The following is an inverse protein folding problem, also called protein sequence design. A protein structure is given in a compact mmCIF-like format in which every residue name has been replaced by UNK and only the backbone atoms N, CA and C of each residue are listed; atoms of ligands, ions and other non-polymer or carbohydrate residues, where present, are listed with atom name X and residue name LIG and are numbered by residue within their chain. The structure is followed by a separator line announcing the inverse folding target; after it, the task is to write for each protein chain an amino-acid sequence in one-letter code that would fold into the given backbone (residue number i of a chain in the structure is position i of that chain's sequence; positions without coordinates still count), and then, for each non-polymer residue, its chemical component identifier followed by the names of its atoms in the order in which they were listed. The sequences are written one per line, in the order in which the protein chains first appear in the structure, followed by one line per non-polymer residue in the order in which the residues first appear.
data_IF_443192582023
#
_entry.id   IF_443192582023
#
_cell.length_a   1.000
_cell.length_b   1.000
_cell.length_c   1.000
_cell.angle_alpha   90.00
_cell.angle_beta   90.00
_cell.angle_gamma   90.00
#
_symmetry.space_group_name_H-M   'P 1'
#
loop_
_entity.id
_entity.type
_entity.pdbx_description
1 polymer ?
#
# COMPACT_ATOMS: atom_id res chain seq x y z
N UNK A 1 -1.26 23.86 3.90
CA UNK A 1 -1.48 25.72 4.71
C UNK A 1 -1.51 25.23 5.63
N UNK A 2 -1.86 25.82 7.15
CA UNK A 2 -2.33 25.68 8.37
C UNK A 2 -3.75 25.14 8.24
N UNK A 3 -4.73 25.89 7.53
CA UNK A 3 -6.25 25.77 7.14
C UNK A 3 -6.27 24.21 6.77
N UNK A 4 -5.23 23.37 5.88
CA UNK A 4 -5.46 21.93 5.68
C UNK A 4 -5.29 20.91 6.98
N UNK A 5 -4.08 21.40 7.69
CA UNK A 5 -3.27 21.11 9.11
C UNK A 5 -4.61 20.47 9.68
N UNK A 6 -5.80 21.85 9.82
CA UNK A 6 -6.84 22.35 10.67
C UNK A 6 -8.04 20.99 10.43
N UNK A 7 -7.70 20.26 9.45
CA UNK A 7 -8.92 19.19 9.00
C UNK A 7 -8.36 17.73 9.45
N UNK A 8 -7.06 17.45 9.30
CA UNK A 8 -6.45 16.55 9.73
C UNK A 8 -6.32 15.50 11.00
N UNK A 9 -6.64 14.59 11.44
CA UNK A 9 -7.12 14.21 12.63
C UNK A 9 -6.62 13.02 12.94
N UNK A 10 -5.52 12.72 14.65
CA UNK A 10 -5.29 11.24 15.42
C UNK A 10 -6.43 11.19 15.79
N UNK A 11 -6.71 9.55 15.63
CA UNK A 11 -7.95 8.96 16.90
C UNK A 11 -7.27 7.32 16.79
N UNK A 12 -8.13 7.18 17.84
CA UNK A 12 -8.29 5.43 18.25
C UNK A 12 -8.99 5.03 17.37
N UNK A 13 -9.38 3.91 16.55
CA UNK A 13 -10.22 3.47 15.46
C UNK A 13 -10.32 2.08 15.60
N UNK A 14 -11.44 1.57 15.74
CA UNK A 14 -12.21 0.03 16.31
C UNK A 14 -12.97 -0.38 14.62
N UNK A 15 -12.99 0.03 13.74
CA UNK A 15 -13.65 -0.32 12.56
C UNK A 15 -14.92 -0.75 13.00
N UNK A 16 -15.74 0.24 13.43
CA UNK A 16 -17.02 -0.03 13.50
C UNK A 16 -17.29 -1.28 14.31
N UNK A 17 -16.59 -1.34 15.30
CA UNK A 17 -16.43 -1.87 17.00
C UNK A 17 -16.17 -3.31 16.03
N UNK A 18 -15.10 -3.76 15.47
CA UNK A 18 -14.46 -4.72 15.45
C UNK A 18 -14.31 -5.67 16.21
N UNK A 19 -14.18 -6.91 16.77
CA UNK A 19 -14.40 -7.72 18.16
C UNK A 19 -12.90 -6.75 18.72
N UNK A 20 -12.11 -7.82 17.72
CA UNK A 20 -10.59 -6.99 18.21
C UNK A 20 -10.50 -5.76 18.87
N UNK A 21 -10.72 -4.51 17.89
CA UNK A 21 -10.41 -3.74 17.62
C UNK A 21 -11.38 -2.83 18.93
N UNK A 22 -12.17 -3.40 19.33
CA UNK A 22 -13.17 -2.76 20.29
C UNK A 22 -12.03 -2.75 21.81
N UNK A 23 -11.68 -3.43 21.83
CA UNK A 23 -10.50 -4.20 23.15
C UNK A 23 -9.41 -2.95 23.10
N UNK A 24 -8.41 -3.18 21.75
CA UNK A 24 -7.90 -2.76 21.57
C UNK A 24 -7.31 -1.86 20.57
N UNK A 25 -8.16 -0.38 20.42
CA UNK A 25 -8.25 -0.07 18.96
C UNK A 25 -7.15 0.45 18.48
N UNK A 26 -7.06 0.69 17.05
CA UNK A 26 -5.98 1.23 16.16
C UNK A 26 -5.78 2.73 16.40
N UNK A 27 -4.50 2.91 16.28
CA UNK A 27 -3.97 4.42 16.23
C UNK A 27 -3.97 4.49 14.95
N UNK A 28 -4.66 5.84 14.41
CA UNK A 28 -5.08 6.02 12.68
C UNK A 28 -4.58 7.48 12.96
N UNK A 29 -3.99 7.80 12.26
CA UNK A 29 -3.94 9.58 11.60
C UNK A 29 -3.75 9.85 10.33
N UNK A 30 -4.90 10.96 9.98
CA UNK A 30 -4.69 10.94 8.61
C UNK A 30 -3.58 12.18 8.35
N UNK A 31 -2.66 11.76 7.08
CA UNK A 31 -1.62 12.09 6.34
C UNK A 31 -2.14 13.11 5.24
N UNK A 32 -3.04 13.03 4.73
CA UNK A 32 -4.19 13.76 4.00
C UNK A 32 -5.33 13.52 3.83
N UNK A 33 -6.26 14.68 3.29
CA UNK A 33 -7.75 15.20 3.71
C UNK A 33 -8.63 14.08 2.28
N UNK A 34 -7.72 14.43 1.24
CA UNK A 34 -8.32 14.59 -0.46
C UNK A 34 -7.10 14.21 -0.87
N UNK A 35 -6.73 13.07 -1.93
CA UNK A 35 -7.60 11.76 -1.50
C UNK A 35 -7.11 11.68 -0.06
N UNK A 36 -8.14 10.61 0.51
CA UNK A 36 -7.75 10.22 2.03
C UNK A 36 -6.89 9.19 2.14
N UNK A 37 -5.40 9.65 2.76
CA UNK A 37 -4.15 8.98 3.22
C UNK A 37 -4.09 8.96 4.77
N UNK A 38 -4.60 7.75 5.43
CA UNK A 38 -4.42 6.76 6.32
C UNK A 38 -3.40 6.08 6.94
N UNK A 39 -2.32 7.11 8.12
CA UNK A 39 -1.43 5.92 8.39
C UNK A 39 -1.82 5.18 9.48
N UNK A 40 -1.45 4.21 10.21
CA UNK A 40 -1.66 3.15 10.81
C UNK A 40 -0.64 3.11 11.61
N UNK A 41 -0.90 3.34 13.27
CA UNK A 41 0.78 3.22 14.25
C UNK A 41 0.67 1.26 14.60
N UNK A 42 1.65 1.11 15.23
CA UNK A 42 2.07 -0.29 16.23
C UNK A 42 0.85 -1.07 15.54
N UNK A 43 1.47 -1.30 13.94
CA UNK A 43 0.30 -2.54 13.16
C UNK A 43 1.29 -3.78 13.26
N UNK A 44 2.35 -3.84 13.39
CA UNK A 44 3.67 -4.93 13.18
C UNK A 44 4.42 -4.65 14.52
N UNK A 45 4.74 -5.72 15.13
CA UNK A 45 6.22 -6.16 16.01
C UNK A 45 7.13 -6.30 15.39
N UNK A 46 8.27 -5.75 15.75
CA UNK A 46 9.69 -6.20 15.59
C UNK A 46 9.99 -7.67 14.67
N UNK A 47 9.70 -8.24 15.81
CA UNK A 47 9.43 -10.01 15.72
C UNK A 47 9.04 -10.24 14.48
N UNK A 48 7.73 -9.85 14.21
CA UNK A 48 7.25 -9.85 12.45
C UNK A 48 7.47 -9.49 11.92
N UNK A 49 7.83 -8.30 11.85
CA UNK A 49 8.68 -7.32 10.40
C UNK A 49 10.10 -9.10 10.66
N UNK A 50 10.79 -8.82 11.13
CA UNK A 50 12.01 -9.53 11.31
C UNK A 50 11.89 -10.75 10.57
N UNK A 51 10.93 -11.64 10.28
CA UNK A 51 10.36 -13.04 10.31
C UNK A 51 9.88 -12.49 8.79
N UNK A 52 9.23 -11.41 8.58
CA UNK A 52 9.20 -11.39 6.76
C UNK A 52 10.09 -11.11 6.02
N UNK A 53 11.04 -9.96 6.67
CA UNK A 53 12.26 -9.88 5.99
C UNK A 53 13.68 -11.04 5.72
N UNK A 54 13.45 -11.58 7.22
CA UNK A 54 13.79 -12.79 6.66
C UNK A 54 13.15 -14.25 5.61
N UNK A 55 11.86 -14.56 5.48
CA UNK A 55 11.39 -14.96 4.45
C UNK A 55 11.67 -14.31 2.72
N UNK A 56 11.88 -13.04 2.86
CA UNK A 56 11.58 -12.31 1.81
C UNK A 56 13.18 -12.43 1.21
N UNK A 57 14.40 -12.63 1.95
CA UNK A 57 15.42 -12.18 1.68
C UNK A 57 16.22 -12.74 0.56
N UNK A 58 15.85 -13.97 0.82
CA UNK A 58 16.48 -15.48 -0.50
C UNK A 58 15.57 -15.13 -1.46
N UNK A 59 14.86 -14.45 -1.83
CA UNK A 59 14.27 -14.65 -2.58
C UNK A 59 14.11 -13.27 -3.76
N UNK A 60 15.05 -11.93 -2.88
CA UNK A 60 14.91 -10.78 -3.67
C UNK A 60 15.38 -10.98 -5.02
N UNK A 61 14.25 -10.37 -5.89
CA UNK A 61 15.06 -10.16 -7.15
C UNK A 61 14.82 -8.92 -7.84
N UNK A 62 15.56 -8.33 -8.30
CA UNK A 62 15.47 -6.70 -8.91
C UNK A 62 13.98 -6.75 -9.55
N UNK A 63 13.33 -5.77 -9.13
CA UNK A 63 11.83 -5.64 -9.04
C UNK A 63 11.38 -5.01 -10.65
N UNK A 64 10.72 -5.93 -11.18
CA UNK A 64 10.02 -6.23 -12.25
C UNK A 64 8.81 -5.23 -12.34
N UNK A 65 8.38 -4.95 -13.42
CA UNK A 65 7.21 -4.45 -13.84
C UNK A 65 6.21 -4.55 -14.85
N UNK A 66 4.90 -4.89 -15.04
CA UNK A 66 4.36 -5.34 -15.79
C UNK A 66 4.07 -4.27 -16.78
N UNK A 67 4.88 -4.42 -18.24
CA UNK A 67 5.10 -4.09 -19.54
C UNK A 67 3.36 -3.56 -19.83
N UNK A 68 2.72 -2.48 -20.06
CA UNK A 68 1.40 -1.76 -19.95
C UNK A 68 0.88 -2.51 -21.69
N UNK A 69 1.75 -2.34 -22.00
CA UNK A 69 1.38 -3.21 -24.40
C UNK A 69 0.96 -4.13 -24.00
N UNK A 70 2.18 -4.76 -23.94
CA UNK A 70 2.58 -6.55 -23.73
C UNK A 70 2.64 -7.38 -22.82
N UNK A 71 2.33 -6.90 -21.33
CA UNK A 71 1.86 -7.72 -20.27
C UNK A 71 3.17 -8.44 -19.94
N UNK A 72 4.46 -8.44 -20.15
CA UNK A 72 5.64 -8.82 -19.92
C UNK A 72 6.19 -8.17 -18.66
N UNK A 73 6.54 -9.23 -17.73
CA UNK A 73 7.47 -8.47 -16.53
C UNK A 73 8.87 -8.20 -17.08
N UNK A 74 9.37 -6.82 -16.85
CA UNK A 74 10.69 -6.74 -17.42
C UNK A 74 11.09 -5.10 -16.41
N UNK A 75 12.31 -5.28 -16.21
CA UNK A 75 13.00 -4.65 -15.18
C UNK A 75 13.05 -2.75 -15.88
N UNK A 76 12.34 -1.90 -14.78
CA UNK A 76 12.27 -0.51 -15.38
C UNK A 76 13.48 0.34 -14.47
N UNK A 77 13.86 1.25 -15.52
CA UNK A 77 15.34 2.39 -14.90
C UNK A 77 14.62 3.26 -13.97
N UNK A 78 12.97 3.24 -13.83
CA UNK A 78 12.55 4.09 -13.13
C UNK A 78 11.66 2.98 -11.93
N UNK A 79 12.05 1.92 -11.27
CA UNK A 79 12.27 1.38 -9.97
C UNK A 79 13.06 0.77 -10.07
N UNK A 80 14.17 1.25 -8.78
CA UNK A 80 15.48 0.72 -8.85
C UNK A 80 15.07 0.18 -6.93
N UNK A 81 14.82 -0.90 -6.91
CA UNK A 81 14.38 -1.96 -5.95
C UNK A 81 14.48 -3.12 -6.20
N UNK A 82 14.76 -4.06 -4.93
CA UNK A 82 14.69 -5.81 -5.18
C UNK A 82 13.19 -6.23 -5.13
N UNK A 83 12.58 -6.95 -4.63
CA UNK A 83 11.41 -7.59 -4.79
C UNK A 83 11.55 -9.06 -4.31
N UNK A 84 10.01 -9.22 -3.60
CA UNK A 84 10.04 -10.41 -3.34
C UNK A 84 8.78 -10.63 -3.07
N UNK A 85 8.27 -11.94 -3.36
CA UNK A 85 6.52 -12.62 -2.94
C UNK A 85 6.32 -13.15 -1.72
N UNK A 86 5.15 -13.12 -0.76
CA UNK A 86 5.04 -13.92 -0.02
C UNK A 86 3.10 -14.75 0.21
N UNK A 87 3.22 -15.75 0.19
CA UNK A 87 1.61 -16.37 -0.06
C UNK A 87 1.44 -16.16 1.13
N UNK A 88 0.44 -16.25 1.93
CA UNK A 88 -0.27 -16.33 2.76
C UNK A 88 -0.23 -17.62 3.27
N UNK A 89 -0.15 -18.58 2.47
CA UNK A 89 0.04 -20.35 3.11
C UNK A 89 1.75 -20.83 3.19
N UNK A 90 2.44 -19.76 3.19
CA UNK A 90 3.73 -20.23 3.17
C UNK A 90 4.66 -20.14 5.08
N UNK A 91 3.79 -19.26 5.93
CA UNK A 91 4.18 -18.61 6.64
C UNK A 91 2.94 -18.39 7.84
N UNK A 92 2.55 -18.64 9.26
CA UNK A 92 1.74 -18.09 9.46
C UNK A 92 1.37 -16.20 10.17
N UNK A 93 2.78 -15.95 9.50
CA UNK A 93 3.15 -14.58 10.36
C UNK A 93 2.37 -13.72 8.52
N UNK A 94 2.70 -14.23 7.90
CA UNK A 94 2.09 -13.47 6.20
C UNK A 94 0.80 -13.62 6.49
N UNK A 95 0.02 -14.99 6.65
CA UNK A 95 -1.33 -14.70 6.49
C UNK A 95 -1.86 -13.76 8.03
N UNK A 96 -1.34 -13.87 8.98
CA UNK A 96 -1.44 -12.98 10.28
C UNK A 96 -1.91 -11.27 10.13
N UNK A 97 -0.48 -11.13 8.66
CA UNK A 97 -0.59 -9.99 8.63
C UNK A 97 -1.82 -9.64 7.63
N UNK A 98 -2.05 -10.60 6.83
CA UNK A 98 -3.18 -10.28 5.67
C UNK A 98 -4.56 -9.97 6.45
N UNK A 99 -4.97 -11.44 7.37
CA UNK A 99 -6.21 -10.50 8.03
C UNK A 99 -5.76 -9.73 8.77
N UNK A 100 -5.10 -8.91 9.28
CA UNK A 100 -4.59 -7.94 9.74
C UNK A 100 -5.27 -6.84 9.36
N UNK A 101 -4.89 -6.58 7.71
CA UNK A 101 -5.40 -6.04 6.95
C UNK A 101 -6.55 -5.76 6.70
N UNK A 102 -7.51 -7.09 6.35
CA UNK A 102 -8.49 -7.18 6.63
C UNK A 102 -9.63 -6.61 7.63
N UNK A 103 -8.81 -6.75 8.75
CA UNK A 103 -9.63 -6.68 9.77
C UNK A 103 -9.79 -5.15 9.81
N UNK A 104 -8.70 -4.11 9.93
CA UNK A 104 -8.91 -3.00 9.83
C UNK A 104 -8.89 -2.08 8.96
N UNK A 105 -8.92 -2.45 7.55
CA UNK A 105 -10.26 -1.90 6.38
C UNK A 105 -10.91 -2.08 5.71
N UNK A 106 -11.45 -3.53 6.87
CA UNK A 106 -12.82 -4.12 5.94
C UNK A 106 -13.06 -4.66 4.85
N UNK A 107 -11.79 -4.37 4.00
CA UNK A 107 -11.65 -5.01 2.84
C UNK A 107 -11.44 -6.59 2.72
N UNK A 108 -11.86 -7.51 1.52
CA UNK A 108 -11.52 -8.66 1.34
C UNK A 108 -10.55 -8.59 0.81
N UNK A 109 -9.16 -9.68 1.66
CA UNK A 109 -8.12 -9.48 0.93
C UNK A 109 -7.53 -11.06 0.39
N UNK A 110 -8.68 -12.07 -0.04
CA UNK A 110 -9.04 -13.03 -0.53
C UNK A 110 -8.17 -13.09 -2.25
N UNK A 111 -9.01 -12.06 -2.53
CA UNK A 111 -8.40 -11.81 -4.20
C UNK A 111 -7.34 -10.65 -4.29
N UNK A 112 -6.71 -10.46 -3.10
CA UNK A 112 -5.35 -9.41 -3.12
C UNK A 112 -4.35 -10.20 -3.63
N UNK A 113 -3.52 -9.51 -4.29
CA UNK A 113 -1.92 -10.08 -4.85
C UNK A 113 -1.87 -10.62 -3.36
N UNK A 114 -0.58 -11.08 -3.50
CA UNK A 114 0.54 -11.78 -2.28
C UNK A 114 0.86 -10.44 -1.92
N UNK A 115 1.56 -10.90 -0.54
CA UNK A 115 2.18 -10.24 0.36
C UNK A 115 3.70 -9.46 -0.52
N UNK A 116 4.01 -8.29 -1.80
CA UNK A 116 4.69 -8.01 -2.08
C UNK A 116 6.13 -6.99 -0.75
N UNK A 117 6.78 -7.87 -0.47
CA UNK A 117 8.06 -7.21 0.33
C UNK A 117 9.32 -6.70 -0.95
N UNK A 118 9.21 -5.21 -0.54
CA UNK A 118 10.56 -4.37 -1.53
C UNK A 118 11.77 -3.64 -0.66
N UNK A 119 12.65 -3.41 -0.92
CA UNK A 119 14.07 -3.06 -0.19
C UNK A 119 14.35 -2.09 -1.26
N UNK A 120 14.87 -0.64 -0.81
CA UNK A 120 15.29 -0.07 -1.53
C UNK A 120 16.79 0.12 -1.15
N UNK A 121 17.63 0.02 -1.20
CA UNK A 121 19.06 0.16 -0.90
C UNK A 121 19.04 1.97 -1.08
N UNK A 122 20.44 2.61 -1.29
CA UNK A 122 21.17 4.00 -1.27
C UNK A 122 20.69 4.17 -2.81
N UNK A 123 20.51 5.06 -3.06
CA UNK A 123 19.79 5.69 -4.66
C UNK A 123 18.82 4.97 -4.76
N UNK A 124 18.00 3.67 -3.86
CA UNK A 124 16.58 3.44 -4.52
C UNK A 124 15.45 4.14 -4.62
N UNK A 125 15.03 3.98 -5.44
CA UNK A 125 13.93 5.22 -5.74
C UNK A 125 12.68 4.41 -6.58
N UNK A 126 11.32 4.84 -6.54
CA UNK A 126 10.33 4.39 -7.62
C UNK A 126 9.34 5.86 -8.08
N UNK A 127 9.87 6.06 -9.22
CA UNK A 127 9.15 7.10 -10.24
C UNK A 127 7.54 7.03 -10.05
N UNK A 128 7.20 8.64 -10.07
CA UNK A 128 5.70 8.77 -10.32
C UNK A 128 5.11 8.25 -10.66
N UNK A 129 4.23 7.13 -10.18
CA UNK A 129 3.43 6.09 -11.15
C UNK A 129 1.77 6.18 -10.37
N UNK A 130 0.90 5.19 -11.18
CA UNK A 130 -0.33 4.76 -10.34
C UNK A 130 -0.31 3.16 -10.27
N UNK A 131 -0.65 2.96 -8.76
CA UNK A 131 -1.38 1.83 -8.71
C UNK A 131 -2.48 1.11 -9.53
N UNK A 132 -3.33 1.72 -9.51
CA UNK A 132 -4.65 1.13 -10.66
C UNK A 132 -4.10 0.84 -11.67
N UNK A 133 -4.59 0.15 -12.90
CA UNK A 133 -4.92 0.14 -14.24
C UNK A 133 -5.80 1.18 -14.76
N UNK A 134 -5.35 2.22 -15.81
CA UNK A 134 -5.89 3.17 -16.08
C UNK A 134 -6.49 2.66 -17.23
N UNK A 135 -7.49 4.02 -17.77
CA UNK A 135 -8.52 3.74 -19.34
C UNK A 135 -7.78 3.22 -20.48
N UNK A 136 -6.40 3.95 -20.47
CA UNK A 136 -5.42 3.78 -21.22
C UNK A 136 -4.58 2.26 -21.38
N UNK A 137 -4.80 1.69 -19.88
CA UNK A 137 -3.89 0.23 -19.71
C UNK A 137 -5.48 -0.77 -19.97
N UNK A 138 -6.27 -1.04 -20.93
CA UNK A 138 -7.58 -2.04 -20.40
C UNK A 138 -7.13 -3.27 -20.27
N UNK A 139 -5.84 -3.89 -20.62
CA UNK A 139 -5.62 -5.30 -19.97
C UNK A 139 -4.61 -5.20 -19.24
N UNK A 140 -4.76 -3.98 -18.11
CA UNK A 140 -4.28 -4.09 -16.74
C UNK A 140 -4.80 -4.87 -15.64
N UNK A 141 -3.89 -5.87 -14.99
CA UNK A 141 -4.69 -7.09 -14.24
C UNK A 141 -5.84 -8.06 -14.93
N UNK A 142 -5.43 -7.83 -16.49
CA UNK A 142 -6.97 -8.88 -16.81
C UNK A 142 -6.24 -10.39 -16.40
N UNK A 143 -5.47 -10.94 -16.21
CA UNK A 143 -5.18 -12.36 -16.10
C UNK A 143 -5.16 -12.36 -14.82
N UNK A 144 -5.37 -11.76 -13.59
CA UNK A 144 -5.56 -12.16 -12.56
C UNK A 144 -6.69 -12.19 -12.34
N UNK A 145 -7.87 -11.58 -13.32
CA UNK A 145 -9.22 -11.91 -13.59
C UNK A 145 -9.98 -10.88 -11.69
N UNK A 146 -9.42 -10.42 -11.27
CA UNK A 146 -10.21 -9.78 -9.75
C UNK A 146 -10.35 -8.54 -9.98
N UNK A 147 -10.16 -8.01 -11.41
CA UNK A 147 -10.26 -6.55 -11.18
C UNK A 147 -9.22 -5.53 -11.24
N UNK A 148 -9.48 -4.72 -11.36
CA UNK A 148 -8.74 -3.25 -11.01
C UNK A 148 -8.14 -3.30 -9.46
N UNK A 149 -7.03 -2.84 -8.93
CA UNK A 149 -6.52 -2.24 -7.53
C UNK A 149 -7.59 -1.12 -6.99
N UNK A 150 -8.48 -1.60 -6.32
CA UNK A 150 -9.18 -0.68 -5.17
C UNK A 150 -8.57 0.28 -4.36
N UNK A 151 -7.21 -0.18 -3.41
CA UNK A 151 -6.77 0.06 -2.48
C UNK A 151 -5.01 -0.08 -2.26
N UNK A 152 -4.16 0.89 -2.04
CA UNK A 152 -3.05 0.17 -1.74
C UNK A 152 -2.79 0.14 -0.08
N UNK A 153 -2.26 -0.76 0.52
CA UNK A 153 -1.85 -0.97 1.80
C UNK A 153 -0.67 -1.18 1.97
N UNK A 154 0.34 0.34 2.37
CA UNK A 154 1.88 0.14 2.42
C UNK A 154 2.37 0.13 3.41
N UNK A 155 3.15 -1.19 4.24
CA UNK A 155 3.69 -1.27 5.58
C UNK A 155 5.32 -0.83 5.90
N UNK A 156 5.40 0.04 6.69
CA UNK A 156 6.86 0.70 6.42
C UNK A 156 7.91 -0.49 7.30
N UNK A 157 8.55 -1.41 6.88
CA UNK A 157 9.53 -2.40 7.91
C UNK A 157 11.03 -1.96 8.28
N UNK A 158 10.81 -1.17 8.59
CA UNK A 158 12.22 0.13 9.13
C UNK A 158 12.10 1.49 8.76
N UNK A 159 12.53 1.78 9.69
CA UNK A 159 13.11 3.77 9.42
C UNK A 159 14.08 3.88 8.59
N UNK A 160 14.02 5.60 7.92
CA UNK A 160 15.14 5.46 7.24
C UNK A 160 15.98 6.44 7.26
N UNK A 161 17.25 6.39 7.79
CA UNK A 161 17.80 7.63 8.79
C UNK A 161 17.98 9.18 7.09
N UNK A 162 17.98 9.21 6.03
CA UNK A 162 17.73 9.79 4.86
C UNK A 162 17.15 9.51 3.69
N UNK A 163 15.98 10.23 3.28
CA UNK A 163 15.62 10.30 2.22
C UNK A 163 14.28 9.35 2.23
N UNK A 164 14.03 8.90 1.24
CA UNK A 164 12.71 7.66 0.79
C UNK A 164 11.62 7.71 1.23
N UNK A 165 10.87 9.14 1.61
CA UNK A 165 9.75 9.31 1.84
C UNK A 165 8.96 9.04 0.74
N UNK A 166 7.48 8.43 0.68
CA UNK A 166 6.37 7.92 0.00
C UNK A 166 5.78 9.29 -0.26
N UNK A 167 5.64 10.10 -1.51
CA UNK A 167 5.23 11.33 -2.20
C UNK A 167 4.23 11.09 -2.98
N UNK A 168 2.75 12.11 -2.54
CA UNK A 168 1.83 11.88 -3.46
C UNK A 168 2.14 12.99 -4.53
N UNK A 169 2.43 13.14 -5.71
CA UNK A 169 2.97 14.25 -6.30
C UNK A 169 1.96 15.39 -6.81
N UNK A 170 0.76 14.73 -7.42
CA UNK A 170 -0.18 16.01 -7.93
C UNK A 170 -0.95 16.66 -6.47
N UNK A 171 -1.06 16.38 -5.54
CA UNK A 171 -1.49 17.07 -4.21
C UNK A 171 -0.32 17.56 -3.13
N UNK A 172 0.90 17.47 -2.95
CA UNK A 172 1.84 17.63 -2.81
C UNK A 172 1.72 17.09 -0.87
N UNK A 173 1.50 15.76 -0.76
CA UNK A 173 1.29 15.14 0.17
C UNK A 173 3.04 14.23 0.16
N UNK A 174 3.32 14.36 1.82
CA UNK A 174 4.90 13.39 1.82
C UNK A 174 4.37 12.94 2.92
N UNK A 175 4.86 11.29 3.27
CA UNK A 175 4.98 10.29 4.04
C UNK A 175 5.90 9.48 4.44
N UNK A 176 6.55 10.07 5.58
CA UNK A 176 7.83 9.65 5.99
C UNK A 176 8.22 8.36 6.64
N UNK A 177 9.20 7.76 5.99
CA UNK A 177 8.85 5.80 6.89
C UNK A 177 9.00 6.33 8.82
N UNK A 178 8.32 5.11 8.50
CA UNK A 178 8.65 4.96 10.08
C UNK A 178 8.31 3.47 10.67
N UNK A 179 9.13 2.66 11.30
CA UNK A 179 9.07 0.95 11.56
C UNK A 179 7.93 0.84 12.08
N UNK A 180 6.90 -0.31 11.72
CA UNK A 180 5.80 -0.50 12.06
C UNK A 180 4.53 -0.18 12.17
N UNK A 181 4.83 0.93 11.15
CA UNK A 181 3.38 1.83 10.91
C UNK A 181 2.85 1.53 9.37
N UNK A 182 1.62 1.52 9.25
CA UNK A 182 1.29 1.52 7.81
C UNK A 182 0.45 2.52 7.13
N UNK A 183 0.83 2.85 5.84
CA UNK A 183 0.27 3.39 5.01
C UNK A 183 -1.22 2.97 4.65
N UNK A 184 -2.30 3.47 3.99
CA UNK A 184 -3.81 3.23 3.60
C UNK A 184 -3.95 4.13 2.22
N UNK A 185 -4.19 3.52 1.32
CA UNK A 185 -5.01 4.92 0.85
C UNK A 185 -6.14 4.52 -0.85
N UNK A 186 -7.18 4.93 -0.85
CA UNK A 186 -7.89 4.43 -2.42
C UNK A 186 -7.53 4.45 -3.46
N UNK A 187 -7.19 3.70 -4.23
CA UNK A 187 -6.84 4.20 -5.81
C UNK A 187 -7.54 4.43 -6.89
N UNK A 188 -9.15 3.97 -6.62
CA UNK A 188 -10.32 3.92 -7.21
C UNK A 188 -11.07 4.91 -6.34
N UNK A 189 -12.19 5.79 -7.00
CA UNK A 189 -13.14 5.97 -6.24
C UNK A 189 -14.66 5.04 -6.18
N UNK A 190 -15.13 5.24 -5.12
CA UNK A 190 -16.55 3.88 -5.47
C UNK A 190 -17.03 3.82 -6.64
N UNK A 191 -16.94 4.95 -7.60
CA UNK A 191 -17.61 4.55 -9.08
C UNK A 191 -17.23 3.22 -9.71
N UNK A 192 -15.51 3.25 -9.35
CA UNK A 192 -14.58 1.89 -9.92
C UNK A 192 -13.50 3.14 -10.36
N UNK A 193 -13.87 4.29 -11.37
CA UNK A 193 -13.12 5.31 -11.52
C UNK A 193 -12.01 5.40 -11.15
N UNK A 194 -10.73 5.73 -11.46
CA UNK A 194 -9.45 5.79 -10.77
C UNK A 194 -8.97 7.26 -10.41
N UNK A 195 -8.36 7.42 -9.27
CA UNK A 195 -8.17 9.02 -8.89
C UNK A 195 -7.22 9.35 -8.91
N UNK A 196 -6.74 10.21 -9.58
CA UNK A 196 -5.51 10.38 -10.08
C UNK A 196 -4.66 11.57 -9.38
N UNK A 197 -5.27 11.63 -8.07
CA UNK A 197 -4.91 12.74 -7.20
C UNK A 197 -3.65 11.44 -6.07
N UNK A 198 -3.99 10.19 -6.88
CA UNK A 198 -3.25 8.87 -5.80
C UNK A 198 -1.80 8.93 -6.40
N UNK A 199 -1.42 9.64 -7.82
CA UNK A 199 -0.34 9.47 -7.97
C UNK A 199 1.03 9.67 -7.14
N UNK A 200 1.54 8.60 -6.85
CA UNK A 200 3.17 8.68 -5.82
C UNK A 200 4.15 7.88 -6.34
N UNK A 201 5.29 8.70 -5.59
CA UNK A 201 6.22 8.44 -5.77
C UNK A 201 7.06 7.39 -4.63
N UNK A 202 8.17 6.86 -4.54
CA UNK A 202 9.07 6.59 -3.49
C UNK A 202 10.52 7.12 -3.46
N UNK A 203 10.59 8.59 -2.95
CA UNK A 203 11.94 9.22 -3.39
C UNK A 203 13.07 8.48 -2.78
N UNK A 204 13.91 8.86 -3.37
CA UNK A 204 15.23 8.01 -3.49
C UNK A 204 15.91 7.88 -1.67
N UNK A 205 16.03 6.94 -1.48
CA UNK A 205 17.17 6.44 -0.25
C UNK A 205 18.16 7.42 0.07
N UNK A 206 18.99 8.18 0.35
CA UNK A 206 20.05 8.71 0.72
C UNK A 206 21.01 8.38 1.66
N UNK A 207 20.59 7.54 3.34
CA UNK A 207 21.13 7.45 3.83
C UNK A 207 20.48 5.96 4.66
N UNK A 208 20.66 4.70 4.73
CA UNK A 208 20.01 3.54 5.27
C UNK A 208 19.82 2.57 4.41
N UNK A 209 18.74 2.08 4.74
CA UNK A 209 18.09 0.83 4.16
C UNK A 209 16.34 1.01 4.19
N UNK A 210 15.47 1.32 3.34
CA UNK A 210 14.44 1.19 3.24
C UNK A 210 13.51 -0.16 2.74
N UNK A 211 12.88 -0.74 3.85
CA UNK A 211 11.63 -1.37 3.89
C UNK A 211 10.66 -1.78 4.03
N UNK A 212 10.01 -2.02 3.06
CA UNK A 212 8.20 -2.14 2.78
C UNK A 212 7.66 -3.12 2.63
N UNK A 213 6.40 -3.31 2.79
CA UNK A 213 5.85 -4.47 1.96
C UNK A 213 4.31 -3.69 1.43
N UNK A 214 3.95 -4.15 0.33
CA UNK A 214 2.87 -3.83 -0.64
C UNK A 214 2.19 -4.90 -0.18
N UNK A 215 0.18 -4.49 -0.16
CA UNK A 215 -0.75 -5.59 -0.40
C UNK A 215 -1.48 -4.37 -1.06
N UNK A 216 -1.53 -5.08 -2.44
CA UNK A 216 -2.47 -4.35 -3.43
C UNK A 216 -4.36 -5.44 -3.21
N UNK A 217 -4.99 -4.18 -2.87
CA UNK A 217 -6.29 -5.06 -2.58
C UNK A 217 -7.20 -4.90 -4.15
N UNK A 218 -7.59 -6.15 -4.44
CA UNK A 218 -8.60 -5.84 -5.67
C UNK A 218 -10.09 -5.61 -5.43
N UNK A 219 -10.94 -5.25 -6.66
CA UNK A 219 -12.60 -5.01 -6.87
C UNK A 219 -12.82 -6.18 -6.40
N UNK A 220 -12.78 -7.16 -6.83
CA UNK A 220 -13.58 -8.72 -6.49
C UNK A 220 -13.46 -8.74 -5.33
N UNK A 221 -14.91 -9.12 -4.58
CA UNK A 221 -14.87 -9.74 -3.11
C UNK A 221 -15.01 -8.17 -2.63
N UNK A 222 -15.65 -7.09 -2.85
CA UNK A 222 -16.00 -5.81 -2.16
C UNK A 222 -17.27 -5.37 -2.38
N UNK A 223 -17.73 -5.83 -2.96
CA UNK A 223 -19.20 -5.43 -3.62
C UNK A 223 -20.19 -5.23 -2.38
N UNK A 224 -20.29 -5.99 -1.59
CA UNK A 224 -20.63 -5.93 -0.43
C UNK A 224 -20.23 -5.01 0.79
N UNK A 225 -18.46 -4.80 0.83
CA UNK A 225 -17.68 -4.00 1.75
C UNK A 225 -17.30 -2.93 1.45
N UNK A 226 -17.57 -2.56 0.43
CA UNK A 226 -17.26 -0.79 -0.34
C UNK A 226 -18.54 -0.54 -1.36
N UNK A 227 -19.80 0.06 -1.07
CA UNK A 227 -20.62 0.60 -1.81
C UNK A 227 -20.04 0.92 -3.14
N UNK A 228 -20.23 0.87 -4.64
CA UNK A 228 -20.38 1.20 -5.49
C UNK A 228 -21.24 2.55 -6.08
N UNK A 229 -20.87 3.97 -6.19
CA UNK A 229 -21.44 5.22 -6.98
C UNK A 229 -21.45 5.31 -8.11
N UNK A 230 -23.08 5.65 -8.52
CA UNK A 230 -23.41 6.31 -9.25
C UNK A 230 -22.47 7.45 -9.98
N UNK A 231 -21.86 8.43 -8.85
CA UNK A 231 -20.90 9.59 -8.84
C UNK A 231 -19.55 8.98 -9.50
N UNK A 232 -18.98 9.78 -10.44
CA UNK A 232 -17.68 9.53 -10.62
C UNK A 232 -16.97 9.74 -9.95
N UNK A 233 -16.56 10.64 -9.00
CA UNK A 233 -15.90 11.30 -7.94
C UNK A 233 -16.31 11.19 -6.66
N UNK A 234 -17.74 10.56 -6.32
CA UNK A 234 -18.00 10.65 -4.62
C UNK A 234 -17.29 9.88 -3.91
#
# INVERSE_FOLDING_TARGET
TPRRQSRLFCRYFDNDRHPLYVIGPVKQEDEWDRPLILRYHNIVSDKEIEKVKELAKPRLRRATISNPITGVLETAHYRISKSAWLAAYEHPVVDKINQRIEDITGLDVTTAEELQVANYGVGGQYEPHFDFGRKDEPDAFKELGTGNRIATWLLYMSDVASGGATVFTDVGAAVWPKKGTAVFWYNLFPSGEGDYRTRHAACPVLVGNKWVSNKWIHERGQEFRRRCSLDETA
#
